data_IF_757449575808
#
_entry.id   IF_757449575808
#
_cell.length_a   1.000
_cell.length_b   1.000
_cell.length_c   1.000
_cell.angle_alpha   90.00
_cell.angle_beta   90.00
_cell.angle_gamma   90.00
#
_symmetry.space_group_name_H-M   'P 1'
#
loop_
_entity.id
_entity.type
_entity.pdbx_description
1 polymer ?
#
# COMPACT_ATOMS: atom_id res chain seq x y z
N UNK A 1 -4.86 6.20 -14.48
CA UNK A 1 -4.53 7.29 -13.75
C UNK A 1 -3.32 7.72 -13.71
N UNK A 2 -3.23 9.17 -13.28
CA UNK A 2 -1.83 10.10 -13.66
C UNK A 2 -0.80 9.36 -13.48
N UNK A 3 -0.94 8.49 -12.53
CA UNK A 3 0.37 7.50 -11.40
C UNK A 3 0.78 6.86 -12.35
N UNK A 4 -0.31 5.85 -12.86
CA UNK A 4 -0.07 4.45 -13.96
C UNK A 4 0.92 5.43 -14.94
N UNK A 5 0.00 5.92 -15.47
CA UNK A 5 0.98 6.93 -16.60
C UNK A 5 2.49 7.25 -16.10
N UNK A 6 3.16 8.09 -15.18
CA UNK A 6 4.02 8.65 -14.55
C UNK A 6 4.88 7.00 -14.28
N UNK A 7 3.78 5.93 -13.53
CA UNK A 7 4.68 4.69 -13.57
C UNK A 7 5.26 4.13 -14.80
N UNK A 8 4.54 4.22 -16.07
CA UNK A 8 5.09 3.12 -16.99
C UNK A 8 6.00 4.46 -17.48
N UNK A 9 5.73 5.50 -17.82
CA UNK A 9 7.36 6.08 -18.67
C UNK A 9 7.95 5.45 -17.59
N UNK A 10 8.50 6.04 -16.34
CA UNK A 10 9.48 5.69 -15.81
C UNK A 10 9.81 3.99 -15.91
N UNK A 11 9.04 3.08 -15.98
CA UNK A 11 9.40 1.87 -16.14
C UNK A 11 10.10 1.66 -17.54
N UNK A 12 9.37 2.33 -18.18
CA UNK A 12 10.19 2.36 -19.93
C UNK A 12 11.41 2.75 -19.71
N UNK A 13 11.55 4.06 -19.50
CA UNK A 13 13.29 4.23 -19.11
C UNK A 13 14.15 3.82 -18.46
N UNK A 14 13.67 2.96 -17.27
CA UNK A 14 14.12 1.58 -17.12
C UNK A 14 14.72 0.62 -17.39
N UNK A 15 14.01 0.07 -19.03
CA UNK A 15 14.19 -0.61 -19.56
C UNK A 15 14.97 -0.52 -20.75
N UNK A 16 14.87 1.02 -21.29
CA UNK A 16 15.48 1.38 -22.31
C UNK A 16 17.24 1.45 -21.31
N UNK A 17 17.51 1.40 -20.25
CA UNK A 17 18.57 1.62 -19.23
C UNK A 17 19.50 0.18 -19.35
N UNK A 18 18.27 -0.61 -18.70
CA UNK A 18 18.58 -1.93 -18.39
C UNK A 18 19.23 -2.42 -20.25
N UNK A 19 18.91 -2.34 -21.14
CA UNK A 19 19.10 -2.53 -22.45
C UNK A 19 20.50 -1.81 -22.91
N UNK A 20 20.78 -0.50 -22.51
CA UNK A 20 22.30 -0.05 -22.62
C UNK A 20 23.03 -0.75 -21.27
N UNK A 21 22.60 -0.93 -20.25
CA UNK A 21 24.02 -1.92 -19.47
C UNK A 21 24.16 -3.45 -19.95
N UNK A 22 23.30 -4.05 -20.77
CA UNK A 22 23.63 -5.02 -21.04
C UNK A 22 24.56 -5.09 -22.42
N UNK A 23 24.95 -4.24 -22.99
CA UNK A 23 25.48 -4.12 -24.10
C UNK A 23 27.15 -2.92 -23.79
N UNK A 24 26.53 -3.34 -22.41
CA UNK A 24 28.39 -2.64 -21.76
C UNK A 24 28.28 -0.76 -22.41
N UNK A 25 27.20 -0.23 -22.13
CA UNK A 25 26.85 1.12 -22.32
C UNK A 25 26.35 1.71 -21.24
N UNK A 26 26.86 2.53 -20.74
CA UNK A 26 26.49 3.70 -19.46
C UNK A 26 24.77 4.09 -20.44
N UNK A 27 24.02 4.16 -19.44
CA UNK A 27 22.28 4.26 -19.96
C UNK A 27 22.05 5.93 -19.49
N UNK A 28 21.92 6.73 -20.56
CA UNK A 28 21.03 7.66 -20.10
C UNK A 28 20.38 7.76 -19.24
N UNK A 29 20.65 8.83 -18.12
CA UNK A 29 19.06 8.67 -17.20
C UNK A 29 19.04 10.15 -16.64
N UNK A 30 18.97 11.00 -17.64
CA UNK A 30 19.17 12.68 -17.61
C UNK A 30 17.78 13.23 -17.56
N UNK A 31 16.66 12.27 -17.89
CA UNK A 31 15.43 13.05 -17.86
C UNK A 31 14.84 11.94 -16.88
N UNK A 32 15.52 10.94 -15.95
CA UNK A 32 14.93 10.20 -14.68
C UNK A 32 14.60 11.20 -13.74
N UNK A 33 15.38 11.92 -13.34
CA UNK A 33 15.11 13.26 -12.00
C UNK A 33 13.23 13.73 -12.36
N UNK A 34 13.10 13.75 -13.22
CA UNK A 34 11.68 14.51 -13.21
C UNK A 34 10.68 13.76 -13.24
N UNK A 35 10.79 12.65 -13.83
CA UNK A 35 9.93 11.44 -13.67
C UNK A 35 9.86 10.46 -11.97
N UNK A 36 11.13 11.04 -11.51
CA UNK A 36 11.38 10.48 -10.13
C UNK A 36 10.49 11.75 -9.33
N UNK A 37 10.65 12.76 -9.35
CA UNK A 37 9.73 13.92 -8.64
C UNK A 37 8.02 13.53 -8.68
N UNK A 38 7.89 13.21 -10.09
CA UNK A 38 6.39 13.40 -10.51
C UNK A 38 5.91 12.00 -9.52
N UNK A 39 6.51 11.05 -9.58
CA UNK A 39 6.48 9.74 -9.47
C UNK A 39 6.38 9.47 -7.63
N UNK A 40 7.37 10.30 -6.89
CA UNK A 40 7.18 10.16 -5.77
C UNK A 40 6.15 10.91 -5.11
N UNK A 41 5.81 12.20 -5.34
CA UNK A 41 4.69 13.06 -5.28
C UNK A 41 3.23 12.40 -5.33
N UNK A 42 2.78 11.42 -6.57
CA UNK A 42 1.90 10.71 -6.78
C UNK A 42 1.56 9.48 -5.84
N UNK A 43 3.06 8.65 -5.49
CA UNK A 43 3.36 7.51 -4.54
C UNK A 43 2.70 7.88 -3.30
N UNK A 44 3.62 9.58 -2.72
CA UNK A 44 3.20 9.57 -1.79
C UNK A 44 1.64 10.28 -1.46
N UNK A 45 1.04 10.59 -2.11
CA UNK A 45 -0.30 11.02 -1.65
C UNK A 45 -1.32 9.77 -1.87
N UNK A 46 -1.27 8.73 -2.42
CA UNK A 46 -1.90 7.60 -2.63
C UNK A 46 -1.16 6.70 -1.24
N UNK A 47 0.16 6.61 -1.10
CA UNK A 47 0.25 5.96 0.26
C UNK A 47 -0.63 6.49 1.40
N UNK A 48 -0.52 7.98 1.55
CA UNK A 48 -0.82 8.59 2.70
C UNK A 48 -2.59 8.56 2.67
N UNK A 49 -3.37 8.61 1.80
CA UNK A 49 -4.42 8.20 1.31
C UNK A 49 -4.96 7.04 1.97
N UNK A 50 -4.44 5.98 1.29
CA UNK A 50 -4.51 4.74 1.86
C UNK A 50 -4.28 4.43 2.94
N UNK A 51 -3.40 4.78 4.14
CA UNK A 51 -2.62 4.44 5.41
C UNK A 51 -3.82 5.45 6.23
N UNK A 52 -4.13 6.49 5.58
CA UNK A 52 -5.82 7.09 6.65
C UNK A 52 -6.57 6.03 6.60
N UNK A 53 -6.96 5.28 5.34
CA UNK A 53 -8.72 5.18 5.17
C UNK A 53 -8.34 3.35 6.02
N UNK A 54 -6.45 2.63 5.88
CA UNK A 54 -6.75 1.93 6.73
C UNK A 54 -6.87 1.92 8.10
N UNK A 55 -5.88 3.18 8.87
CA UNK A 55 -6.36 3.41 10.51
C UNK A 55 -7.37 3.39 10.59
N UNK A 56 -8.15 4.06 9.70
CA UNK A 56 -9.96 4.78 10.12
C UNK A 56 -10.78 3.22 9.95
N UNK A 57 -10.57 2.24 9.44
CA UNK A 57 -10.75 1.08 9.00
C UNK A 57 -10.91 -0.18 9.84
N UNK A 58 -9.84 -0.10 10.85
CA UNK A 58 -9.26 -0.74 11.85
C UNK A 58 -10.47 -1.53 12.55
N UNK A 59 -10.68 -0.27 13.23
CA UNK A 59 -11.59 -0.46 14.46
C UNK A 59 -13.24 -0.51 13.90
N UNK A 60 -13.46 -0.03 13.13
CA UNK A 60 -15.04 -0.79 12.26
C UNK A 60 -15.17 -1.70 11.71
N UNK A 61 -13.79 -2.29 11.68
CA UNK A 61 -13.79 -3.52 10.72
C UNK A 61 -13.88 -4.92 11.79
N UNK A 62 -12.54 -4.43 12.92
CA UNK A 62 -12.83 -4.98 14.25
C UNK A 62 -13.89 -5.15 14.84
N UNK A 63 -14.18 -4.47 15.00
CA UNK A 63 -15.65 -4.49 15.45
C UNK A 63 -16.91 -5.84 15.21
N UNK A 64 -16.91 -5.20 13.60
CA UNK A 64 -17.66 -6.09 12.56
C UNK A 64 -16.99 -7.69 12.58
N UNK A 65 -15.82 -7.68 13.00
CA UNK A 65 -15.50 -9.09 12.70
C UNK A 65 -15.77 -9.80 14.18
N UNK A 66 -15.78 -9.27 15.18
CA UNK A 66 -16.21 -9.44 16.19
C UNK A 66 -17.75 -10.06 16.80
N UNK A 67 -18.35 -9.20 16.06
CA UNK A 67 -19.54 -9.70 15.83
C UNK A 67 -20.28 -10.86 14.93
N UNK A 68 -18.89 -11.33 14.26
CA UNK A 68 -19.81 -12.28 13.01
C UNK A 68 -18.59 -13.93 13.10
N UNK A 69 -17.73 -13.68 13.79
CA UNK A 69 -16.56 -14.88 14.04
C UNK A 69 -17.30 -15.66 15.19
N UNK A 70 -16.90 -16.94 14.98
CA UNK A 70 -17.87 -17.84 16.11
C UNK A 70 -16.67 -17.77 16.72
N UNK A 71 -15.36 -17.39 16.94
CA UNK A 71 -14.30 -17.48 17.64
C UNK A 71 -13.54 -16.18 17.55
N UNK A 72 -13.88 -15.12 17.96
CA UNK A 72 -13.33 -13.49 18.04
C UNK A 72 -12.14 -13.61 18.45
N UNK A 73 -10.82 -13.00 17.62
CA UNK A 73 -9.67 -13.12 17.73
C UNK A 73 -9.76 -11.49 17.09
N UNK A 74 -8.99 -10.61 17.83
CA UNK A 74 -8.90 -9.67 17.69
C UNK A 74 -7.64 -9.02 15.98
N UNK A 75 -8.97 -8.59 15.14
CA UNK A 75 -8.50 -8.66 13.45
C UNK A 75 -7.72 -6.77 13.84
N UNK A 76 -6.62 -6.81 13.06
CA UNK A 76 -5.89 -5.99 12.69
C UNK A 76 -5.58 -5.64 11.65
N UNK A 77 -5.06 -4.57 10.98
CA UNK A 77 -4.87 -3.82 9.64
C UNK A 77 -3.93 -3.19 9.89
N UNK A 78 -2.48 -3.48 9.54
CA UNK A 78 -1.27 -2.55 9.45
C UNK A 78 -1.24 -2.22 7.90
N UNK A 79 -1.28 -1.47 7.33
CA UNK A 79 -0.62 -0.41 5.87
C UNK A 79 0.82 -0.90 6.10
N UNK A 80 1.70 -1.64 5.23
CA UNK A 80 2.75 -1.80 4.63
C UNK A 80 2.79 -0.91 3.43
N UNK A 81 3.87 0.25 3.98
CA UNK A 81 4.76 0.80 2.75
C UNK A 81 5.68 0.27 2.03
N UNK A 82 5.75 0.30 1.04
CA UNK A 82 7.17 -0.08 0.41
C UNK A 82 8.01 0.63 0.49
N UNK A 83 8.14 1.97 0.89
CA UNK A 83 8.98 2.64 1.07
C UNK A 83 9.84 2.15 2.62
N UNK A 84 8.88 1.95 3.56
CA UNK A 84 9.90 1.09 4.55
C UNK A 84 10.86 0.23 4.39
N UNK A 85 10.07 -0.82 3.68
CA UNK A 85 11.13 -2.09 3.63
C UNK A 85 12.11 -1.56 2.51
N UNK A 86 12.59 -0.46 2.02
CA UNK A 86 13.79 0.04 1.36
C UNK A 86 14.83 0.79 1.99
N UNK A 87 14.23 1.72 2.96
CA UNK A 87 14.99 2.90 3.36
C UNK A 87 14.38 2.50 5.50
N UNK A 88 13.84 1.58 5.61
CA UNK A 88 13.97 1.44 7.13
C UNK A 88 12.79 2.41 7.43
N UNK A 89 11.81 2.20 8.58
CA UNK A 89 11.56 3.05 9.74
C UNK A 89 12.20 3.24 10.65
N UNK A 90 12.51 4.75 11.23
CA UNK A 90 13.06 5.22 12.29
C UNK A 90 11.75 5.66 13.64
N UNK A 91 12.00 4.82 14.71
CA UNK A 91 10.72 5.06 15.55
C UNK A 91 10.89 6.62 16.37
N UNK A 92 12.15 7.01 16.17
CA UNK A 92 12.70 8.29 17.01
C UNK A 92 12.21 9.34 15.83
N UNK A 93 11.81 9.40 14.41
CA UNK A 93 11.49 10.13 13.55
C UNK A 93 10.03 10.32 13.34
N UNK A 94 9.37 11.21 13.55
CA UNK A 94 7.90 11.46 13.10
C UNK A 94 7.48 11.19 11.48
N UNK A 95 8.21 11.53 10.79
CA UNK A 95 7.86 11.33 9.27
C UNK A 95 8.23 9.86 9.19
N UNK A 96 8.93 9.15 9.77
CA UNK A 96 8.19 7.45 9.94
C UNK A 96 7.31 6.79 10.21
N UNK A 97 6.47 7.56 11.33
CA UNK A 97 5.33 7.25 12.22
C UNK A 97 4.52 7.81 10.82
N UNK A 98 4.08 9.15 11.00
CA UNK A 98 3.21 9.76 9.96
C UNK A 98 3.30 9.35 8.58
N UNK A 99 2.81 8.15 8.32
CA UNK A 99 1.98 7.71 7.06
C UNK A 99 1.49 9.33 6.05
N UNK A 100 0.77 9.72 6.73
CA UNK A 100 -0.32 10.82 6.25
C UNK A 100 -0.03 11.84 5.71
N UNK A 101 1.39 12.44 6.08
CA UNK A 101 2.21 13.67 6.07
C UNK A 101 2.91 13.60 4.86
N UNK A 102 1.73 14.22 3.36
CA UNK A 102 2.22 13.96 2.29
C UNK A 102 3.87 14.33 1.77
N UNK A 103 4.19 15.86 2.12
CA UNK A 103 5.03 16.05 1.78
C UNK A 103 6.20 14.99 2.81
N UNK A 104 6.60 14.90 3.97
CA UNK A 104 7.69 13.96 3.95
C UNK A 104 7.62 12.40 3.50
N UNK A 105 5.97 12.37 3.24
CA UNK A 105 6.63 10.91 2.42
C UNK A 105 7.07 11.32 0.92
N UNK A 106 6.95 12.54 0.30
CA UNK A 106 7.79 12.75 -0.98
C UNK A 106 9.23 12.44 -0.62
N UNK A 107 9.46 13.01 0.22
CA UNK A 107 10.78 13.15 0.63
C UNK A 107 11.59 11.65 0.64
N UNK A 108 10.94 10.84 1.61
CA UNK A 108 11.31 9.37 1.68
C UNK A 108 11.09 9.16 0.33
N UNK A 109 9.73 8.74 -0.51
CA UNK A 109 9.97 8.64 -1.78
C UNK A 109 11.44 8.53 -2.66
N UNK A 110 11.66 9.66 -2.69
CA UNK A 110 12.62 10.13 -3.09
C UNK A 110 13.69 9.23 -2.60
N UNK A 111 14.29 9.79 -1.19
CA UNK A 111 15.26 8.60 -0.64
C UNK A 111 15.34 7.19 -0.72
N UNK A 112 14.21 6.69 -0.91
CA UNK A 112 14.19 5.25 -1.51
C UNK A 112 14.29 5.22 -2.78
N UNK A 113 14.13 5.60 -3.77
CA UNK A 113 14.22 5.75 -4.87
C UNK A 113 15.43 5.92 -5.22
N UNK A 114 16.00 6.68 -4.63
CA UNK A 114 17.75 7.15 -4.97
C UNK A 114 18.45 5.59 -4.93
N UNK A 115 18.16 5.18 -3.41
CA UNK A 115 18.64 4.03 -2.97
C UNK A 115 18.88 2.54 -3.82
N UNK A 116 17.44 2.59 -4.63
CA UNK A 116 17.15 1.54 -5.03
C UNK A 116 17.72 1.54 -6.53
N UNK A 117 17.95 3.15 -7.49
CA UNK A 117 18.17 3.32 -8.21
C UNK A 117 18.86 2.43 -9.38
N UNK A 118 20.05 1.44 -8.91
CA UNK A 118 21.04 0.83 -10.10
C UNK A 118 20.29 -0.68 -10.08
N UNK A 119 19.68 -1.15 -9.21
CA UNK A 119 18.37 -2.43 -8.85
C UNK A 119 17.38 -2.15 -9.71
N UNK A 120 16.82 -1.29 -9.80
CA UNK A 120 15.75 -0.56 -10.15
C UNK A 120 16.44 -0.65 -12.22
N UNK A 121 17.48 -0.46 -12.39
CA UNK A 121 18.02 0.18 -13.98
C UNK A 121 18.33 -1.30 -14.32
N UNK A 122 18.79 -2.27 -13.38
CA UNK A 122 19.73 -3.56 -13.77
C UNK A 122 18.47 -4.40 -13.69
N UNK A 123 17.00 -4.22 -13.43
CA UNK A 123 16.47 -5.03 -13.42
C UNK A 123 15.02 -4.54 -14.68
N UNK A 124 15.36 -3.17 -14.84
CA UNK A 124 14.01 -2.56 -15.69
C UNK A 124 12.56 -2.41 -15.31
N UNK A 125 12.66 -2.64 -13.96
CA UNK A 125 11.16 -2.27 -13.19
C UNK A 125 11.19 -0.94 -12.08
N UNK A 126 10.21 -0.80 -11.77
CA UNK A 126 9.94 -0.02 -10.54
C UNK A 126 9.92 -0.99 -8.86
N UNK A 127 11.00 -0.56 -8.28
CA UNK A 127 10.98 -1.85 -7.14
C UNK A 127 10.27 -0.75 -5.98
N UNK A 128 10.01 0.21 -5.88
CA UNK A 128 9.20 0.84 -4.67
C UNK A 128 8.36 1.92 -5.21
N UNK A 129 7.38 2.43 -4.42
CA UNK A 129 5.97 3.50 -5.04
C UNK A 129 4.98 2.77 -4.22
N UNK A 130 3.48 3.44 -4.68
CA UNK A 130 2.20 3.00 -3.97
C UNK A 130 1.74 1.93 -4.73
N UNK A 131 1.90 1.28 -5.69
CA UNK A 131 2.02 -0.16 -6.39
C UNK A 131 2.35 -1.07 -6.08
N UNK A 132 3.65 -0.87 -4.55
CA UNK A 132 4.06 -2.12 -3.80
C UNK A 132 3.45 -1.81 -2.78
N UNK A 133 2.70 -0.85 -2.22
CA UNK A 133 2.55 -0.64 -0.94
C UNK A 133 1.45 -2.12 -0.72
N UNK A 134 1.25 -2.64 0.76
CA UNK A 134 0.23 -3.47 0.71
C UNK A 134 -0.55 -3.76 2.19
N UNK A 135 -1.44 -4.46 2.51
CA UNK A 135 -2.64 -4.17 3.73
C UNK A 135 -2.52 -5.34 4.60
N UNK A 136 -1.78 -5.59 5.51
CA UNK A 136 -1.45 -6.99 5.93
C UNK A 136 -2.44 -7.04 6.93
N UNK A 137 -3.56 -8.23 7.11
CA UNK A 137 -4.46 -8.37 7.95
C UNK A 137 -4.15 -9.54 9.16
N UNK A 138 -4.27 -9.33 10.24
CA UNK A 138 -4.04 -10.35 11.35
C UNK A 138 -4.91 -10.75 12.01
N UNK A 139 -5.12 -11.64 12.63
CA UNK A 139 -6.09 -12.42 13.70
C UNK A 139 -5.40 -12.27 14.92
N UNK A 140 -5.42 -11.72 15.87
CA UNK A 140 -4.59 -11.70 17.22
C UNK A 140 -2.99 -11.47 16.71
N UNK A 141 -1.83 -12.38 16.47
CA UNK A 141 -0.60 -13.08 16.46
C UNK A 141 -0.69 -13.00 15.08
N UNK A 142 -1.81 -14.35 14.18
CA UNK A 142 -1.05 -14.45 13.12
C UNK A 142 -1.70 -13.90 12.13
N UNK A 143 -1.20 -13.57 10.60
CA UNK A 143 -1.25 -13.17 9.81
C UNK A 143 -2.59 -14.28 9.15
N UNK A 144 -3.40 -13.17 8.32
CA UNK A 144 -4.84 -13.69 7.96
C UNK A 144 -4.48 -14.55 7.04
N UNK A 145 -3.77 -14.25 5.54
CA UNK A 145 -2.84 -14.69 4.79
C UNK A 145 -1.87 -16.17 5.26
N UNK A 146 -2.53 -17.38 4.76
CA UNK A 146 -1.98 -18.53 4.47
C UNK A 146 -1.96 -19.14 5.98
N UNK A 147 -3.21 -18.61 7.32
CA UNK A 147 -2.96 -19.08 8.42
C UNK A 147 -4.68 -19.05 8.90
N UNK A 148 -5.34 -18.19 8.43
CA UNK A 148 -6.60 -18.15 8.54
C UNK A 148 -7.56 -19.41 7.77
N UNK A 149 -8.75 -20.35 8.41
CA UNK A 149 -9.45 -20.98 7.99
C UNK A 149 -9.93 -20.80 6.86
N UNK A 150 -10.89 -21.18 6.08
CA UNK A 150 -11.59 -20.65 5.30
C UNK A 150 -12.88 -19.93 5.73
N UNK A 151 -13.14 -20.34 7.15
CA UNK A 151 -14.90 -19.66 7.76
C UNK A 151 -14.10 -18.28 8.13
N UNK A 152 -12.59 -18.31 9.00
CA UNK A 152 -12.34 -16.87 9.29
C UNK A 152 -11.50 -16.01 8.33
N UNK A 153 -11.79 -16.49 7.16
CA UNK A 153 -11.60 -15.72 5.86
C UNK A 153 -12.39 -14.91 5.56
N UNK A 154 -13.55 -16.03 5.40
CA UNK A 154 -14.68 -15.34 5.08
C UNK A 154 -15.36 -14.04 5.96
N UNK A 155 -15.46 -14.30 7.46
CA UNK A 155 -15.65 -13.40 8.61
C UNK A 155 -14.60 -12.42 8.36
N UNK A 156 -13.51 -12.09 8.49
CA UNK A 156 -12.55 -11.06 8.00
C UNK A 156 -13.22 -10.56 6.42
N UNK A 157 -13.31 -11.03 5.65
CA UNK A 157 -13.72 -10.19 4.08
C UNK A 157 -15.44 -9.52 4.61
N UNK A 158 -16.15 -10.33 5.20
CA UNK A 158 -17.22 -9.58 5.79
C UNK A 158 -17.56 -8.56 6.28
N UNK A 159 -16.14 -8.97 7.56
CA UNK A 159 -16.25 -7.47 8.70
C UNK A 159 -15.66 -6.16 8.11
N UNK A 160 -14.70 -6.80 6.42
CA UNK A 160 -13.66 -5.63 6.09
C UNK A 160 -15.05 -4.25 5.59
N UNK A 161 -16.03 -5.53 4.79
CA UNK A 161 -16.97 -4.76 3.72
C UNK A 161 -18.38 -3.52 4.77
N UNK A 162 -18.53 -4.66 6.19
CA UNK A 162 -19.48 -4.13 7.17
C UNK A 162 -18.62 -2.97 7.77
N UNK A 163 -17.14 -2.96 7.91
CA UNK A 163 -16.98 -1.37 8.26
C UNK A 163 -16.11 -0.60 7.54
N UNK A 164 -16.04 -0.80 5.87
CA UNK A 164 -15.83 -0.12 5.05
C UNK A 164 -17.62 0.82 4.92
N UNK A 165 -18.65 0.03 5.38
CA UNK A 165 -19.97 0.73 5.27
C UNK A 165 -20.21 1.87 6.39
N UNK A 166 -19.98 1.09 7.26
CA UNK A 166 -19.90 2.12 8.88
C UNK A 166 -19.13 3.26 8.31
N UNK A 167 -17.95 3.00 8.03
CA UNK A 167 -17.03 4.58 7.76
C UNK A 167 -17.92 5.59 6.44
N UNK A 168 -18.09 4.90 5.97
CA UNK A 168 -18.53 5.95 4.36
C UNK A 168 -20.22 6.59 5.17
N UNK A 169 -20.80 5.52 5.91
CA UNK A 169 -22.06 6.38 6.59
C UNK A 169 -21.54 7.59 7.03
N UNK A 170 -20.86 6.95 8.58
CA UNK A 170 -19.88 8.51 9.38
C UNK A 170 -19.47 9.65 7.90
N UNK A 171 -18.91 9.22 7.75
CA UNK A 171 -18.59 10.24 6.10
C UNK A 171 -19.51 11.13 5.71
N UNK A 172 -20.87 11.20 5.97
CA UNK A 172 -22.04 11.68 5.71
C UNK A 172 -23.03 11.12 4.13
N UNK A 173 -21.99 9.89 3.71
CA UNK A 173 -22.37 9.67 2.88
C UNK A 173 -24.29 8.32 3.30
N UNK A 174 -25.16 7.65 1.85
CA UNK A 174 -26.12 7.01 2.69
C UNK A 174 -26.16 5.63 1.95
N UNK A 175 -24.69 4.97 1.98
CA UNK A 175 -24.58 3.62 1.25
C UNK A 175 -25.67 2.64 1.18
N UNK A 176 -25.84 1.77 0.18
CA UNK A 176 -26.83 0.63 0.27
C UNK A 176 -26.20 -0.56 0.69
N UNK A 177 -25.88 -1.27 1.71
CA UNK A 177 -25.57 -2.80 2.05
C UNK A 177 -26.48 -4.06 1.28
N UNK A 178 -26.04 -4.59 0.39
CA UNK A 178 -26.71 -5.36 0.04
C UNK A 178 -25.74 -7.15 -0.16
N UNK A 179 -26.06 -7.80 1.10
CA UNK A 179 -25.53 -8.86 1.03
C UNK A 179 -26.14 -10.14 0.60
N UNK A 180 -25.79 -10.88 -0.57
CA UNK A 180 -26.25 -12.16 -0.59
C UNK A 180 -25.62 -13.41 -0.57
N UNK A 181 -26.19 -14.84 -0.26
CA UNK A 181 -25.47 -15.59 0.56
C UNK A 181 -24.67 -15.76 1.33
N UNK A 182 -24.48 -14.69 2.46
CA UNK A 182 -23.45 -14.72 3.62
C UNK A 182 -23.33 -15.66 4.52
N UNK A 183 -24.28 -16.47 4.68
CA UNK A 183 -24.42 -17.38 5.72
C UNK A 183 -24.65 -18.78 4.70
N UNK A 184 -24.78 -19.08 3.63
CA UNK A 184 -24.43 -20.41 3.06
C UNK A 184 -23.79 -21.11 3.13
N UNK A 185 -23.37 -21.76 4.23
CA UNK A 185 -22.81 -23.02 4.48
C UNK A 185 -23.91 -23.96 5.22
#
# INVERSE_FOLDING_TARGET
>A
SDFDRVARQRAALMKVAQASLRRGQSPDLSTLEIWDQQFAALSARITATRASIASRLEEPAARSYDDVADSPRHLRLAFDASVDRVIGTDPDNPATADLTDVEAQTERMLAALASVRDKETERGVNLVGAHRDDLTLSLGAMPVKGYASHGESWSVALALRLGAFELLSDDGDTPILILDDVFAE
#
